data_IF_880902747132
#
_entry.id   IF_880902747132
#
_cell.length_a   1.000
_cell.length_b   1.000
_cell.length_c   1.000
_cell.angle_alpha   90.00
_cell.angle_beta   90.00
_cell.angle_gamma   90.00
#
_symmetry.space_group_name_H-M   'P 1'
#
loop_
_entity.id
_entity.type
_entity.pdbx_description
1 polymer ?
#
# COMPACT_ATOMS: atom_id res chain seq x y z
N UNK A 1 -17.61 -13.62 -51.58
CA UNK A 1 -16.30 -14.29 -50.18
C UNK A 1 -16.70 -15.59 -49.42
N UNK A 2 -15.55 -16.43 -49.63
CA UNK A 2 -15.71 -17.79 -49.58
C UNK A 2 -16.13 -18.13 -47.96
N UNK A 3 -16.72 -18.77 -47.82
CA UNK A 3 -17.54 -18.83 -46.33
C UNK A 3 -16.50 -19.13 -45.02
N UNK A 4 -15.29 -19.86 -45.36
CA UNK A 4 -13.99 -20.24 -44.19
C UNK A 4 -13.55 -19.09 -44.27
N UNK A 5 -13.10 -17.92 -45.04
CA UNK A 5 -12.91 -16.32 -45.25
C UNK A 5 -13.00 -16.00 -43.73
N UNK A 6 -14.55 -16.08 -44.17
CA UNK A 6 -15.54 -14.68 -43.02
C UNK A 6 -15.62 -15.11 -41.66
N UNK A 7 -15.59 -17.06 -41.67
CA UNK A 7 -15.39 -17.40 -40.21
C UNK A 7 -13.83 -16.84 -39.73
N UNK A 8 -12.78 -17.37 -40.42
CA UNK A 8 -11.44 -16.73 -39.96
C UNK A 8 -11.28 -15.37 -39.51
N UNK A 9 -11.49 -14.63 -39.62
CA UNK A 9 -11.94 -12.85 -39.99
C UNK A 9 -12.37 -12.72 -38.65
N UNK A 10 -13.82 -13.43 -38.42
CA UNK A 10 -14.47 -13.38 -36.80
C UNK A 10 -13.92 -14.01 -35.72
N UNK A 11 -13.29 -14.93 -35.69
CA UNK A 11 -12.17 -15.44 -34.57
C UNK A 11 -11.47 -14.61 -34.35
N UNK A 12 -10.71 -14.12 -35.37
CA UNK A 12 -9.59 -13.01 -35.16
C UNK A 12 -9.75 -11.77 -34.71
N UNK A 13 -11.13 -11.55 -35.22
CA UNK A 13 -11.38 -10.16 -34.51
C UNK A 13 -11.75 -10.27 -32.68
N UNK A 14 -12.54 -11.86 -32.62
CA UNK A 14 -12.72 -12.02 -30.92
C UNK A 14 -11.47 -12.15 -30.22
N UNK A 15 -10.72 -12.52 -30.74
CA UNK A 15 -9.14 -13.09 -30.51
C UNK A 15 -8.52 -11.50 -30.23
N UNK A 16 -8.34 -10.79 -30.97
CA UNK A 16 -7.92 -9.56 -30.89
C UNK A 16 -8.83 -8.81 -29.82
N UNK A 17 -10.33 -8.85 -29.68
CA UNK A 17 -10.72 -7.98 -28.04
C UNK A 17 -10.43 -8.57 -27.12
N UNK A 18 -9.95 -9.87 -26.92
CA UNK A 18 -9.51 -10.44 -25.96
C UNK A 18 -8.50 -10.16 -25.38
N UNK A 19 -7.30 -10.02 -26.23
CA UNK A 19 -5.72 -9.44 -26.23
C UNK A 19 -5.90 -8.03 -25.68
N UNK A 20 -6.64 -7.48 -26.21
CA UNK A 20 -7.04 -5.84 -25.37
C UNK A 20 -7.53 -5.67 -24.56
N UNK A 21 -8.60 -6.27 -24.13
CA UNK A 21 -9.16 -6.29 -22.86
C UNK A 21 -8.71 -6.87 -21.45
N UNK A 22 -7.40 -7.92 -22.14
CA UNK A 22 -6.29 -8.43 -20.82
C UNK A 22 -5.68 -7.64 -21.03
N UNK A 23 -5.14 -7.19 -21.62
CA UNK A 23 -3.91 -6.12 -21.59
C UNK A 23 -4.64 -4.89 -20.74
N UNK A 24 -5.27 -4.08 -21.58
CA UNK A 24 -5.66 -3.04 -20.84
C UNK A 24 -5.92 -3.29 -19.39
N UNK A 25 -6.62 -4.12 -18.81
CA UNK A 25 -6.76 -4.59 -17.52
C UNK A 25 -5.01 -5.03 -16.50
N UNK A 26 -4.38 -5.31 -17.34
CA UNK A 26 -3.10 -5.21 -16.91
C UNK A 26 -2.41 -3.93 -16.32
N UNK A 27 -2.66 -3.13 -17.65
CA UNK A 27 -1.97 -1.80 -17.61
C UNK A 27 -3.05 -1.15 -16.84
N UNK A 28 -4.45 -1.04 -16.59
CA UNK A 28 -5.03 -0.49 -15.50
C UNK A 28 -4.71 -0.58 -13.80
N UNK A 29 -4.23 -2.12 -13.96
CA UNK A 29 -4.10 -2.84 -12.18
C UNK A 29 -2.59 -2.32 -11.75
N UNK A 30 -1.34 -2.20 -12.96
CA UNK A 30 -0.33 -1.88 -12.72
C UNK A 30 -0.03 -0.23 -12.40
N UNK A 31 -0.88 0.88 -12.95
CA UNK A 31 -1.07 2.25 -12.97
C UNK A 31 -1.75 2.31 -11.53
N UNK A 32 -2.55 1.49 -11.12
CA UNK A 32 -3.34 2.06 -9.70
C UNK A 32 -2.15 1.29 -8.72
N UNK A 33 -1.84 0.32 -8.88
CA UNK A 33 -0.25 0.36 -8.28
C UNK A 33 0.43 0.85 -7.86
N UNK A 34 1.04 1.82 -9.26
CA UNK A 34 2.03 2.77 -8.85
C UNK A 34 1.57 4.07 -8.17
N UNK A 35 0.42 4.38 -8.32
CA UNK A 35 -0.22 5.23 -7.48
C UNK A 35 -0.43 4.73 -6.27
N UNK A 36 -0.81 3.81 -5.30
CA UNK A 36 -0.97 3.54 -3.91
C UNK A 36 0.80 3.36 -3.21
N UNK A 37 1.95 2.79 -4.59
CA UNK A 37 3.11 2.93 -3.83
C UNK A 37 3.79 4.25 -4.17
N UNK A 38 2.87 5.69 -4.95
CA UNK A 38 3.49 7.08 -4.60
C UNK A 38 2.94 7.32 -3.03
N UNK A 39 1.75 7.51 -3.10
CA UNK A 39 0.73 7.85 -2.26
C UNK A 39 1.46 7.59 -0.88
N UNK A 40 1.49 6.03 -0.43
CA UNK A 40 1.98 5.60 1.17
C UNK A 40 3.34 5.85 1.10
N UNK A 41 4.55 6.37 -0.34
CA UNK A 41 5.82 6.89 -0.07
C UNK A 41 6.18 8.23 -0.17
N UNK A 42 5.01 9.09 -0.11
CA UNK A 42 4.70 10.55 -0.15
C UNK A 42 4.96 11.11 1.31
N UNK A 43 5.45 12.02 1.54
CA UNK A 43 6.15 13.05 2.62
C UNK A 43 5.24 13.21 3.76
N UNK A 44 3.83 13.40 3.08
CA UNK A 44 2.47 14.06 3.93
C UNK A 44 2.22 12.64 4.10
N UNK A 45 2.77 10.74 3.88
CA UNK A 45 1.79 9.74 4.00
C UNK A 45 2.79 9.37 5.42
N UNK A 46 4.46 9.40 5.34
CA UNK A 46 5.30 9.41 5.89
C UNK A 46 5.15 10.27 7.37
N UNK A 47 4.84 10.94 7.16
CA UNK A 47 4.54 11.90 8.55
C UNK A 47 3.28 10.95 9.42
N UNK A 48 2.49 11.04 9.14
CA UNK A 48 1.15 10.00 9.87
C UNK A 48 2.15 8.89 10.57
N UNK A 49 3.22 8.11 9.78
CA UNK A 49 3.64 6.69 10.15
C UNK A 49 4.88 7.51 11.95
N UNK A 50 5.74 8.39 11.18
CA UNK A 50 6.42 8.79 11.89
C UNK A 50 6.16 9.62 13.13
N UNK A 51 4.95 10.40 12.83
CA UNK A 51 4.19 11.05 14.20
C UNK A 51 3.57 9.71 15.25
N UNK A 52 2.69 9.02 15.13
CA UNK A 52 1.95 7.97 15.25
C UNK A 52 3.54 7.39 15.96
N UNK A 53 4.90 6.30 15.32
CA UNK A 53 5.29 5.94 16.21
C UNK A 53 6.12 6.92 17.30
N UNK A 54 6.63 8.18 17.06
CA UNK A 54 6.97 9.15 17.59
C UNK A 54 6.57 9.47 19.02
N UNK A 55 5.10 9.26 19.22
CA UNK A 55 4.07 9.86 20.02
C UNK A 55 4.03 8.37 20.96
N UNK A 56 4.67 7.05 20.66
CA UNK A 56 4.93 6.02 21.69
C UNK A 56 5.77 5.93 21.97
N UNK A 57 7.11 6.17 21.11
CA UNK A 57 8.64 6.25 21.68
C UNK A 57 9.54 7.24 20.96
N UNK A 58 9.44 8.22 22.29
CA UNK A 58 9.80 9.53 21.81
C UNK A 58 11.26 9.25 20.83
N UNK A 59 12.04 8.16 21.51
CA UNK A 59 13.36 8.49 20.40
C UNK A 59 13.34 7.62 19.22
N UNK A 60 12.09 7.35 19.37
CA UNK A 60 12.04 6.72 18.06
C UNK A 60 12.75 7.21 16.75
N UNK A 61 14.16 6.77 15.83
CA UNK A 61 14.80 6.66 15.00
C UNK A 61 16.40 7.36 14.98
N UNK A 62 16.41 7.45 16.64
CA UNK A 62 17.83 7.76 16.90
C UNK A 62 18.63 6.97 17.87
N UNK A 63 19.77 6.81 17.96
CA UNK A 63 20.70 5.54 18.36
C UNK A 63 19.84 5.17 19.51
N UNK A 64 19.04 5.73 20.23
CA UNK A 64 18.96 5.24 21.89
C UNK A 64 17.32 4.82 21.65
N UNK A 65 16.84 4.95 20.91
CA UNK A 65 15.27 4.69 20.24
C UNK A 65 15.18 3.03 20.34
N UNK A 66 13.94 2.45 21.21
CA UNK A 66 13.88 1.17 20.54
C UNK A 66 13.85 0.62 19.14
N UNK A 67 12.44 1.74 18.59
CA UNK A 67 12.41 1.72 17.26
C UNK A 67 13.47 2.68 16.45
N UNK A 68 14.36 1.77 15.65
CA UNK A 68 15.35 2.24 14.91
C UNK A 68 15.41 2.62 13.46
N UNK A 69 13.84 2.05 12.72
CA UNK A 69 13.86 2.35 10.94
C UNK A 69 12.50 1.77 10.91
N UNK A 70 11.51 1.90 9.95
CA UNK A 70 10.56 1.65 9.57
C UNK A 70 10.61 1.30 8.03
N UNK A 71 9.82 0.33 7.75
CA UNK A 71 9.76 0.08 6.40
C UNK A 71 8.17 -0.15 5.61
N UNK A 72 7.45 0.51 4.74
CA UNK A 72 6.42 0.22 3.80
C UNK A 72 6.50 -1.23 3.38
N UNK A 73 5.50 -2.02 4.16
CA UNK A 73 5.40 -2.93 2.73
C UNK A 73 4.41 -2.52 1.16
N UNK A 74 4.81 -2.57 0.47
CA UNK A 74 4.14 -2.03 -0.86
C UNK A 74 3.71 -3.32 -1.57
N UNK A 75 3.58 -4.34 -1.26
CA UNK A 75 3.28 -5.43 -1.73
C UNK A 75 1.67 -5.70 -1.40
N UNK A 76 1.24 -5.47 -0.23
CA UNK A 76 0.25 -5.34 0.81
C UNK A 76 -0.54 -4.59 0.38
N UNK A 77 -0.15 -3.13 0.05
CA UNK A 77 -1.10 -2.00 -0.59
C UNK A 77 -2.68 -2.25 -1.08
N UNK A 78 -3.35 -2.00 -0.42
CA UNK A 78 -5.10 -2.15 -0.91
C UNK A 78 -6.15 -0.33 -0.91
N UNK A 79 -6.58 -0.35 -1.43
CA UNK A 79 -7.72 0.35 -1.08
C UNK A 79 -8.75 -0.12 -0.10
N UNK A 80 -9.15 0.26 1.17
CA UNK A 80 -10.24 0.24 1.53
C UNK A 80 -11.85 0.15 1.14
N UNK A 81 -12.39 -0.53 0.62
CA UNK A 81 -14.02 -0.40 0.30
C UNK A 81 -14.54 1.11 0.88
N UNK A 82 -14.42 1.04 1.79
CA UNK A 82 -14.97 2.24 2.98
C UNK A 82 -14.24 3.79 2.43
N UNK A 83 -13.35 3.41 1.62
CA UNK A 83 -12.47 4.74 1.50
C UNK A 83 -10.95 4.51 2.52
N UNK A 84 -10.06 5.48 1.98
CA UNK A 84 -8.70 5.53 2.13
C UNK A 84 -8.28 3.95 2.06
N UNK A 85 -6.61 4.19 1.94
CA UNK A 85 -5.35 3.03 1.47
C UNK A 85 -4.97 2.52 2.76
N UNK A 86 -4.89 1.51 2.80
CA UNK A 86 -4.50 0.45 3.77
C UNK A 86 -2.96 -0.09 3.57
N UNK A 87 -2.28 0.59 4.46
CA UNK A 87 -0.65 0.19 4.55
C UNK A 87 -0.06 -0.37 5.53
N UNK A 88 0.79 -1.47 5.23
CA UNK A 88 1.22 -1.88 6.54
C UNK A 88 2.74 -1.23 6.55
N UNK A 89 3.03 -1.00 7.55
CA UNK A 89 4.62 -0.68 7.92
C UNK A 89 5.17 -1.74 8.87
N UNK A 90 6.41 -2.37 8.90
CA UNK A 90 6.70 -3.10 9.91
C UNK A 90 8.58 -2.10 10.47
N UNK A 91 8.58 -2.46 11.65
CA UNK A 91 9.88 -1.84 12.56
C UNK A 91 10.98 -2.50 12.49
N UNK A 92 12.53 -2.41 12.86
CA UNK A 92 13.77 -2.85 12.77
C UNK A 92 13.43 -3.78 12.03
N UNK A 93 13.12 -4.22 10.51
CA UNK A 93 13.48 -5.31 9.46
C UNK A 93 12.77 -6.49 10.60
N UNK A 94 11.64 -6.11 11.08
CA UNK A 94 10.58 -7.12 11.61
C UNK A 94 9.76 -7.23 11.01
N UNK A 95 8.66 -8.39 10.28
CA UNK A 95 7.62 -8.49 9.44
C UNK A 95 6.71 -8.57 10.57
N UNK A 96 7.26 -9.09 12.20
CA UNK A 96 5.98 -9.68 12.80
C UNK A 96 5.29 -8.77 13.33
N UNK A 97 6.59 -7.28 13.48
CA UNK A 97 6.63 -6.20 14.43
C UNK A 97 6.01 -4.74 13.56
N UNK A 98 4.33 -5.21 13.04
CA UNK A 98 3.68 -3.93 12.25
C UNK A 98 2.63 -3.43 12.97
N UNK A 99 2.61 -2.15 12.25
CA UNK A 99 1.52 -1.28 12.88
C UNK A 99 0.49 -1.23 10.80
N UNK A 100 -0.23 -1.42 10.94
CA UNK A 100 -1.33 -0.81 9.63
C UNK A 100 -2.24 0.21 9.59
N UNK A 101 -2.63 1.34 8.77
CA UNK A 101 -2.92 2.29 8.90
C UNK A 101 -4.10 2.14 7.68
N UNK A 102 -5.39 2.77 7.85
CA UNK A 102 -6.09 3.37 6.37
C UNK A 102 -5.55 4.83 6.86
N UNK A 103 -5.09 5.24 5.86
CA UNK A 103 -4.31 6.82 4.85
C UNK A 103 -5.81 7.18 4.36
N UNK A 104 -6.38 8.17 4.92
CA UNK A 104 -7.32 8.78 4.08
C UNK A 104 -7.14 10.02 3.74
N UNK A 105 -7.13 10.44 2.55
CA UNK A 105 -6.89 11.93 1.92
C UNK A 105 -7.49 12.86 2.88
N UNK A 106 -7.29 13.99 2.90
CA UNK A 106 -8.16 15.13 3.84
C UNK A 106 -8.75 16.12 2.45
N UNK A 107 -7.77 15.89 1.33
CA UNK A 107 -8.32 16.90 0.23
C UNK A 107 -7.33 18.22 0.31
N UNK A 108 -6.55 18.37 0.49
CA UNK A 108 -5.82 19.65 1.08
C UNK A 108 -4.19 18.88 0.90
N UNK A 109 -3.89 17.65 0.12
CA UNK A 109 -3.12 17.25 0.19
C UNK A 109 -2.41 16.20 0.95
N UNK A 110 -2.86 16.46 2.22
CA UNK A 110 -2.29 15.74 3.88
C UNK A 110 -3.32 14.27 4.04
N UNK A 111 -2.51 13.76 4.36
CA UNK A 111 -3.01 12.67 5.04
C UNK A 111 -3.32 12.08 6.40
N UNK A 112 -4.44 12.13 6.95
CA UNK A 112 -4.86 11.13 8.19
C UNK A 112 -5.24 9.91 8.23
N UNK A 113 -4.82 9.17 9.48
CA UNK A 113 -5.66 7.62 9.22
C UNK A 113 -6.82 7.57 10.39
N UNK A 114 -7.86 7.04 9.42
CA UNK A 114 -8.58 6.93 10.04
C UNK A 114 -8.83 5.73 11.41
N UNK A 115 -7.98 4.82 11.13
CA UNK A 115 -7.69 3.56 12.31
C UNK A 115 -6.68 3.42 12.17
N UNK A 116 -5.87 2.30 13.39
CA UNK A 116 -4.83 1.84 13.28
C UNK A 116 -5.04 0.85 13.97
N UNK A 117 -4.29 -0.55 13.21
CA UNK A 117 -4.27 -1.91 13.90
C UNK A 117 -1.97 -1.97 14.21
N UNK A 118 -2.15 -2.65 15.65
CA UNK A 118 -1.04 -2.73 15.91
C UNK A 118 -0.28 -4.34 16.42
N UNK A 119 0.48 -4.75 15.83
CA UNK A 119 0.83 -6.12 16.01
C UNK A 119 1.02 -6.34 17.75
N UNK A 120 0.91 -7.37 18.12
CA UNK A 120 1.49 -7.68 19.57
C UNK A 120 3.14 -7.66 19.77
N UNK A 121 3.98 -7.94 18.35
CA UNK A 121 5.32 -7.88 18.64
C UNK A 121 5.72 -6.22 18.71
N UNK A 122 5.19 -5.60 17.87
CA UNK A 122 5.11 -3.89 18.15
C UNK A 122 5.14 -3.32 19.47
N UNK A 123 4.19 -3.85 19.89
CA UNK A 123 3.68 -3.67 21.45
C UNK A 123 4.81 -4.12 22.66
N UNK A 124 5.64 -5.52 22.01
CA UNK A 124 6.41 -6.11 23.27
C UNK A 124 7.60 -5.74 22.91
N UNK A 125 7.82 -4.98 21.55
CA UNK A 125 9.19 -4.25 21.85
C UNK A 125 9.27 -2.86 22.88
N UNK A 126 8.08 -2.04 22.37
CA UNK A 126 8.06 -1.32 24.03
C UNK A 126 8.24 -1.11 24.98
N UNK A 127 7.79 -2.48 25.31
CA UNK A 127 7.42 -3.21 26.86
C UNK A 127 8.69 -3.53 27.40
N UNK A 128 10.10 -4.02 26.70
CA UNK A 128 11.01 -4.51 27.15
C UNK A 128 12.27 -3.36 27.90
N UNK A 129 11.99 -2.06 27.37
CA UNK A 129 12.51 -0.70 28.01
C UNK A 129 12.13 0.07 29.10
N UNK A 130 11.35 -0.81 29.73
CA UNK A 130 10.51 -0.38 30.66
C UNK A 130 11.01 -1.08 32.20
#
# INVERSE_FOLDING_TARGET
MPKKKKVKRILFSIAALISIGLGGFAVYQHHEKQKMIEIATSKEARKVYVDFIKKREPQAFTENGIIQSYEIDRDSLEYNPMGGLIIDIFVNNNKDAFVSFNLMDNGDGTYSSAYHIISVEFNALLKKDK
#
